data_IF_384551554851
#
_entry.id   IF_384551554851
#
_cell.length_a   1.000
_cell.length_b   1.000
_cell.length_c   1.000
_cell.angle_alpha   90.00
_cell.angle_beta   90.00
_cell.angle_gamma   90.00
#
_symmetry.space_group_name_H-M   'P 1'
#
loop_
_entity.id
_entity.type
_entity.pdbx_description
1 polymer ?
#
# COMPACT_ATOMS: atom_id res chain seq x y z
N UNK A 1 11.34 7.19 9.41
CA UNK A 1 11.47 6.54 11.20
C UNK A 1 10.48 4.94 10.93
N UNK A 2 10.79 3.94 10.86
CA UNK A 2 10.34 2.71 10.29
C UNK A 2 9.04 2.73 11.03
N UNK A 3 7.67 2.48 10.56
CA UNK A 3 6.16 2.72 11.14
C UNK A 3 6.24 1.06 11.96
N UNK A 4 5.76 1.40 13.21
CA UNK A 4 5.15 0.13 13.91
C UNK A 4 3.91 -0.84 13.23
N UNK A 5 4.22 -1.71 12.90
CA UNK A 5 3.00 -2.35 12.40
C UNK A 5 3.00 -3.88 13.02
N UNK A 6 1.09 -3.76 13.44
CA UNK A 6 1.18 -5.35 13.99
C UNK A 6 0.81 -6.30 12.98
N UNK A 7 1.07 -6.08 11.83
CA UNK A 7 1.18 -7.08 10.76
C UNK A 7 1.58 -6.76 9.16
N UNK A 8 2.10 -7.65 8.64
CA UNK A 8 2.44 -7.42 7.01
C UNK A 8 2.38 -8.18 5.84
N UNK A 9 1.41 -7.99 4.96
CA UNK A 9 0.80 -8.73 3.93
C UNK A 9 1.34 -8.59 3.01
N UNK A 10 0.74 -9.30 1.90
CA UNK A 10 0.55 -9.54 0.37
C UNK A 10 1.57 -8.36 0.03
N UNK A 11 3.19 -8.45 0.26
CA UNK A 11 4.02 -7.67 -0.52
C UNK A 11 4.60 -7.70 -1.93
N UNK A 12 4.19 -6.62 -2.77
CA UNK A 12 4.37 -6.92 -4.12
C UNK A 12 5.52 -5.92 -4.78
N UNK A 13 6.80 -6.77 -5.33
CA UNK A 13 7.69 -5.61 -6.21
C UNK A 13 7.01 -4.83 -7.31
N UNK A 14 8.14 -3.43 -7.75
CA UNK A 14 6.90 -2.84 -8.83
C UNK A 14 7.72 -3.45 -9.73
N UNK A 15 7.49 -3.28 -10.99
CA UNK A 15 7.77 -3.68 -12.22
C UNK A 15 9.44 -3.57 -12.86
N UNK A 16 9.67 -2.75 -12.34
CA UNK A 16 11.47 -2.02 -12.21
C UNK A 16 12.08 -2.57 -11.42
N UNK A 17 11.73 -3.48 -9.69
CA UNK A 17 11.82 -3.92 -8.81
C UNK A 17 12.81 -2.62 -7.89
N UNK A 18 11.93 -1.46 -7.77
CA UNK A 18 12.87 -0.77 -6.97
C UNK A 18 12.22 -0.60 -5.80
N UNK A 19 10.69 -0.65 -5.99
CA UNK A 19 9.90 -0.88 -4.40
C UNK A 19 9.31 -2.02 -4.64
N UNK A 20 8.56 -2.27 -3.08
CA UNK A 20 7.65 -3.13 -2.54
C UNK A 20 6.47 -2.44 -2.01
N UNK A 21 5.35 -2.54 -2.35
CA UNK A 21 4.28 -1.43 -1.99
C UNK A 21 3.27 -3.59 -1.08
N UNK A 22 3.02 -2.92 -0.02
CA UNK A 22 2.61 -4.37 1.16
C UNK A 22 1.60 -3.68 1.75
N UNK A 23 0.32 -4.49 2.53
CA UNK A 23 -0.47 -4.32 3.03
C UNK A 23 0.31 -4.01 4.61
N UNK A 24 0.13 -2.83 5.25
CA UNK A 24 0.32 -3.08 6.96
C UNK A 24 -1.04 -2.55 7.45
N UNK A 25 -1.12 -3.74 8.77
CA UNK A 25 -2.14 -3.68 9.46
C UNK A 25 -1.60 -2.53 11.10
N UNK A 26 -2.35 -1.55 11.56
CA UNK A 26 -1.85 -1.29 13.10
C UNK A 26 -3.29 -0.52 13.13
N UNK A 27 -3.30 -0.77 14.74
CA UNK A 27 -4.27 -0.95 15.69
C UNK A 27 -6.02 -1.40 15.17
N UNK A 28 -6.18 -2.59 14.40
CA UNK A 28 -7.18 -3.07 13.47
C UNK A 28 -6.88 -2.52 11.89
N UNK A 29 -6.64 -1.16 11.82
CA UNK A 29 -7.21 -0.75 10.95
C UNK A 29 -6.22 -1.10 9.57
N UNK A 30 -6.44 -1.32 8.26
CA UNK A 30 -5.14 -2.26 7.29
C UNK A 30 -4.96 -0.86 6.28
N UNK A 31 -3.84 -0.52 6.11
CA UNK A 31 -3.33 0.84 5.17
C UNK A 31 -2.75 -0.07 4.26
N UNK A 32 -2.22 0.58 3.60
CA UNK A 32 -1.16 0.52 2.28
C UNK A 32 0.24 1.23 2.44
N UNK A 33 1.32 0.54 2.31
CA UNK A 33 2.85 1.20 2.62
C UNK A 33 3.51 0.88 1.26
N UNK A 34 4.14 1.45 1.08
CA UNK A 34 5.61 1.40 0.16
C UNK A 34 6.93 1.59 0.89
N UNK A 35 8.21 0.50 0.47
CA UNK A 35 9.08 0.64 0.32
C UNK A 35 10.02 0.57 -0.47
N UNK A 36 11.00 2.00 -0.58
CA UNK A 36 12.21 1.94 -1.48
C UNK A 36 13.19 0.67 -0.91
N UNK A 37 13.71 0.01 -1.98
CA UNK A 37 14.52 -0.73 -1.56
C UNK A 37 16.01 -0.29 -0.90
N UNK A 38 16.13 0.49 -2.08
CA UNK A 38 17.40 1.23 -2.09
C UNK A 38 17.61 2.05 -0.69
N UNK A 39 16.94 2.59 -1.23
CA UNK A 39 16.77 3.96 0.23
C UNK A 39 16.40 3.25 1.71
N UNK A 40 15.58 2.59 1.87
CA UNK A 40 14.95 1.46 3.13
C UNK A 40 14.07 2.25 3.78
N UNK A 41 13.57 3.68 2.86
CA UNK A 41 12.51 4.71 3.24
C UNK A 41 11.07 4.06 2.96
N UNK A 42 10.25 4.12 4.13
CA UNK A 42 9.17 3.51 4.51
C UNK A 42 7.76 4.82 4.00
N UNK A 43 7.33 4.53 3.69
CA UNK A 43 5.78 5.49 2.96
C UNK A 43 4.75 4.94 3.47
N UNK A 44 3.73 5.54 4.26
CA UNK A 44 2.12 5.46 4.11
C UNK A 44 1.49 5.97 2.91
N UNK A 45 0.59 5.15 2.15
CA UNK A 45 0.05 5.30 0.37
C UNK A 45 -1.89 6.17 1.34
N UNK A 46 -1.95 5.06 1.86
CA UNK A 46 -3.57 5.42 2.50
C UNK A 46 -3.09 5.93 4.00
N UNK A 47 -4.57 6.41 4.14
CA UNK A 47 -4.59 6.74 5.37
C UNK A 47 -5.63 7.24 5.90
N UNK A 48 -6.82 6.69 5.89
CA UNK A 48 -8.09 6.84 6.39
C UNK A 48 -9.05 5.84 7.05
N UNK A 49 -10.32 5.91 7.15
CA UNK A 49 -11.02 4.88 8.02
C UNK A 49 -11.26 3.55 7.54
N UNK A 50 -10.97 3.24 6.58
CA UNK A 50 -11.60 2.28 5.67
C UNK A 50 -9.80 1.34 5.02
N UNK A 51 -10.22 0.27 5.15
CA UNK A 51 -9.10 -1.01 4.63
C UNK A 51 -8.94 -1.00 3.51
N UNK A 52 -7.98 -1.13 3.16
CA UNK A 52 -6.90 -1.06 1.70
C UNK A 52 -6.41 -2.49 2.25
N UNK A 53 -5.92 -3.16 0.73
CA UNK A 53 -6.11 -4.61 0.76
C UNK A 53 -5.37 -5.13 -0.60
N UNK A 54 -4.52 -5.99 -0.60
CA UNK A 54 -4.14 -6.71 -1.47
C UNK A 54 -4.01 -6.04 -2.73
N UNK A 55 -2.69 -5.46 -2.49
CA UNK A 55 -2.04 -4.11 -3.89
C UNK A 55 -1.49 -5.23 -5.18
N UNK A 56 -1.76 -4.48 -5.87
CA UNK A 56 -1.00 -5.43 -7.20
C UNK A 56 -0.80 -3.33 -8.08
N UNK A 57 0.90 -3.92 -8.26
CA UNK A 57 1.34 -2.88 -9.58
C UNK A 57 0.58 -3.22 -11.02
N UNK A 58 0.02 -1.86 -11.33
CA UNK A 58 -0.81 -1.87 -12.97
C UNK A 58 0.78 -1.84 -13.60
N UNK A 59 1.21 -0.58 -13.29
CA UNK A 59 2.98 -0.46 -13.89
C UNK A 59 3.55 0.26 -12.73
N UNK A 60 4.99 0.79 -13.51
CA UNK A 60 5.99 1.70 -12.25
C UNK A 60 5.60 2.30 -11.45
N UNK A 61 4.83 2.94 -12.02
CA UNK A 61 3.61 4.46 -11.00
C UNK A 61 2.14 4.16 -10.93
N UNK A 62 1.67 2.87 -10.86
CA UNK A 62 0.24 2.91 -10.67
C UNK A 62 0.03 1.51 -9.81
N UNK A 63 -0.65 1.92 -8.65
CA UNK A 63 -1.24 0.47 -7.85
C UNK A 63 -2.57 0.59 -7.92
N UNK A 64 -3.03 -0.78 -7.79
CA UNK A 64 -4.38 -0.78 -7.71
C UNK A 64 -4.36 -1.73 -5.97
N UNK A 65 -6.03 -1.91 -5.63
CA UNK A 65 -6.17 -2.38 -4.18
C UNK A 65 -7.50 -2.27 -3.90
N UNK A 66 -7.68 -3.20 -2.96
CA UNK A 66 -8.81 -3.56 -2.48
C UNK A 66 -9.66 -2.56 -1.55
N UNK A 67 -10.27 -1.71 -1.54
CA UNK A 67 -11.08 -0.83 -0.86
C UNK A 67 -12.17 -1.39 0.01
N UNK A 68 -12.32 -1.56 1.43
CA UNK A 68 -14.12 -1.42 1.47
C UNK A 68 -14.82 -0.30 1.67
N UNK A 69 -14.61 0.74 1.16
CA UNK A 69 -15.14 2.12 1.00
C UNK A 69 -15.80 1.40 -0.25
N UNK A 70 -17.29 1.56 0.32
CA UNK A 70 -18.30 1.76 -0.09
C UNK A 70 -18.80 2.82 -1.31
N UNK A 71 -19.10 2.82 -2.66
CA UNK A 71 -18.91 3.33 -4.17
C UNK A 71 -19.34 4.73 -3.88
N UNK A 72 -18.65 5.69 -4.10
CA UNK A 72 -19.00 6.60 -5.25
C UNK A 72 -17.63 6.77 -5.83
N UNK A 73 -17.00 5.88 -6.81
CA UNK A 73 -16.05 6.25 -7.79
C UNK A 73 -14.84 6.51 -7.12
N UNK A 74 -13.88 5.46 -6.81
CA UNK A 74 -12.67 5.89 -6.89
C UNK A 74 -11.64 5.19 -7.89
N UNK A 75 -11.43 5.87 -8.85
CA UNK A 75 -10.22 5.87 -9.39
C UNK A 75 -9.20 6.67 -9.88
N UNK A 76 -8.35 6.15 -8.74
CA UNK A 76 -7.11 6.71 -8.47
C UNK A 76 -6.40 6.92 -9.46
N UNK A 77 -5.98 8.26 -10.02
CA UNK A 77 -5.15 8.12 -11.08
C UNK A 77 -4.02 9.32 -10.25
N UNK A 78 -2.96 8.73 -10.28
CA UNK A 78 -1.14 9.50 -10.20
C UNK A 78 -1.08 10.95 -10.87
#
# INVERSE_FOLDING_TARGET
MRPHLDAVYRPKYSPDGRYIVFRGTKDGQADLYIVDITTDEIRKLTDDIYDDKDPWWMDSSTIVFVSDRQNIKDTVWY
#
